data_IF_520259285744
#
_entry.id   IF_520259285744
#
_cell.length_a   1.000
_cell.length_b   1.000
_cell.length_c   1.000
_cell.angle_alpha   90.00
_cell.angle_beta   90.00
_cell.angle_gamma   90.00
#
_symmetry.space_group_name_H-M   'P 1'
#
loop_
_entity.id
_entity.type
_entity.pdbx_description
1 polymer ?
#
# COMPACT_ATOMS: atom_id res chain seq x y z
N UNK A 1 5.60 -37.16 2.93
CA UNK A 1 6.59 -35.79 3.30
C UNK A 1 5.63 -35.19 4.86
N UNK A 2 6.52 -35.21 5.90
CA UNK A 2 5.94 -34.74 7.26
C UNK A 2 6.41 -33.37 7.38
N UNK A 3 4.88 -32.96 7.55
CA UNK A 3 5.03 -31.25 7.75
C UNK A 3 5.94 -31.16 9.39
N UNK A 4 6.78 -30.27 9.27
CA UNK A 4 7.42 -29.74 10.82
C UNK A 4 6.54 -29.91 11.53
N UNK A 5 6.35 -29.72 13.05
CA UNK A 5 5.13 -29.39 13.79
C UNK A 5 5.34 -27.76 13.86
N UNK A 6 4.22 -27.05 14.21
CA UNK A 6 4.52 -25.76 14.26
C UNK A 6 5.32 -25.07 15.08
N UNK A 7 6.08 -23.76 14.19
CA UNK A 7 7.31 -23.52 15.67
C UNK A 7 6.40 -22.26 16.24
N UNK A 8 6.27 -21.97 17.31
CA UNK A 8 5.25 -21.42 17.89
C UNK A 8 6.47 -20.27 18.54
N UNK A 9 6.23 -19.04 18.29
CA UNK A 9 7.06 -17.58 18.85
C UNK A 9 6.21 -16.91 19.97
N UNK A 10 6.97 -16.22 20.41
CA UNK A 10 6.21 -15.57 21.82
C UNK A 10 5.86 -14.07 21.40
N UNK A 11 4.20 -14.56 21.23
CA UNK A 11 3.64 -13.18 21.21
C UNK A 11 4.08 -11.49 20.63
N UNK A 12 5.31 -11.21 21.68
CA UNK A 12 5.33 -9.82 21.76
C UNK A 12 6.36 -9.84 20.39
N UNK A 13 7.08 -10.93 19.94
CA UNK A 13 8.19 -10.67 18.84
C UNK A 13 7.30 -9.77 17.90
N UNK A 14 6.57 -10.17 17.41
CA UNK A 14 5.75 -9.27 16.21
C UNK A 14 5.78 -7.31 16.71
N UNK A 15 5.47 -7.22 17.87
CA UNK A 15 5.32 -5.84 18.08
C UNK A 15 6.78 -5.43 18.22
N UNK A 16 7.69 -6.09 18.61
CA UNK A 16 9.15 -5.84 18.52
C UNK A 16 9.45 -5.02 17.22
N UNK A 17 9.22 -6.75 16.30
CA UNK A 17 9.76 -6.40 15.00
C UNK A 17 8.90 -5.37 14.43
N UNK A 18 7.97 -5.08 14.46
CA UNK A 18 6.96 -3.80 13.72
C UNK A 18 7.56 -2.65 14.33
N UNK A 19 7.53 -2.34 15.81
CA UNK A 19 8.63 -1.35 16.30
C UNK A 19 9.79 -0.99 15.70
N UNK A 20 10.99 -1.91 15.46
CA UNK A 20 11.98 -2.06 14.38
C UNK A 20 11.76 -1.64 13.21
N UNK A 21 10.97 -2.42 12.29
CA UNK A 21 10.80 -2.17 11.25
C UNK A 21 10.30 -0.07 10.69
N UNK A 22 9.25 0.32 11.73
CA UNK A 22 8.91 1.74 11.70
C UNK A 22 10.18 2.55 11.89
N UNK A 23 11.15 1.96 12.54
CA UNK A 23 12.64 2.64 13.02
C UNK A 23 13.56 2.63 11.77
N UNK A 24 13.66 1.53 11.29
CA UNK A 24 14.44 0.98 10.35
C UNK A 24 13.61 1.87 8.84
N UNK A 25 12.45 1.88 9.12
CA UNK A 25 12.09 2.11 7.58
C UNK A 25 12.09 3.57 7.19
N UNK A 26 12.08 4.66 8.80
CA UNK A 26 12.15 5.76 8.52
C UNK A 26 13.44 5.99 8.83
N UNK A 27 14.57 5.94 9.06
CA UNK A 27 15.91 6.32 9.52
C UNK A 27 16.47 5.53 7.71
N UNK A 28 16.01 4.86 7.03
CA UNK A 28 16.10 4.71 5.76
C UNK A 28 15.36 5.09 4.52
N UNK A 29 14.46 5.85 5.15
CA UNK A 29 14.02 6.94 4.31
C UNK A 29 14.89 8.41 4.68
N UNK A 30 15.24 8.59 5.33
CA UNK A 30 15.59 10.10 5.70
C UNK A 30 17.21 9.91 5.45
N UNK A 31 17.54 8.87 5.21
CA UNK A 31 18.74 8.62 4.84
C UNK A 31 18.98 8.79 3.15
N UNK A 32 18.09 7.70 2.22
CA UNK A 32 18.25 7.81 1.04
C UNK A 32 17.69 9.07 0.05
N UNK A 33 16.87 10.02 1.22
CA UNK A 33 16.61 11.49 0.37
C UNK A 33 17.33 12.72 0.60
N UNK A 34 18.23 12.65 1.61
CA UNK A 34 19.39 13.43 1.91
C UNK A 34 20.46 12.70 1.08
N UNK A 35 20.40 11.63 0.83
CA UNK A 35 21.57 11.12 -0.21
C UNK A 35 21.35 11.99 -1.70
N UNK A 36 19.86 11.89 -2.15
CA UNK A 36 19.14 12.42 -3.38
C UNK A 36 19.43 13.67 -3.16
N UNK A 37 19.56 14.56 -2.28
CA UNK A 37 19.51 15.92 -2.27
C UNK A 37 20.62 16.29 -2.23
N UNK A 38 21.67 15.32 -1.58
CA UNK A 38 23.07 15.89 -2.01
C UNK A 38 23.94 15.62 -3.36
N UNK A 39 23.37 14.56 -4.15
CA UNK A 39 23.25 14.25 -5.26
C UNK A 39 23.25 15.61 -6.17
N UNK A 40 21.53 15.90 -5.70
CA UNK A 40 21.18 16.76 -6.84
C UNK A 40 22.05 18.15 -6.56
N UNK A 41 22.44 18.68 -5.43
CA UNK A 41 23.25 19.87 -5.38
C UNK A 41 24.96 19.74 -6.10
N UNK A 42 25.04 18.22 -5.65
CA UNK A 42 26.79 18.10 -6.18
C UNK A 42 26.49 17.91 -7.89
N UNK A 43 25.55 17.64 -8.58
CA UNK A 43 25.28 17.91 -10.00
C UNK A 43 24.89 19.34 -10.38
N UNK A 44 24.34 20.27 -9.68
CA UNK A 44 23.98 21.80 -9.84
C UNK A 44 25.26 22.43 -9.78
N UNK A 45 25.58 21.76 -8.76
CA UNK A 45 27.54 22.60 -8.53
C UNK A 45 28.33 22.47 -9.91
N UNK A 46 28.47 21.01 -10.29
CA UNK A 46 29.20 21.05 -11.34
C UNK A 46 28.87 21.11 -12.50
N UNK A 47 27.32 21.03 -12.80
CA UNK A 47 26.81 21.82 -13.78
C UNK A 47 27.43 23.54 -13.72
N UNK A 48 27.05 24.55 -12.73
CA UNK A 48 27.19 25.48 -12.75
C UNK A 48 29.15 25.77 -13.30
N UNK A 49 29.79 25.11 -12.55
CA UNK A 49 30.90 25.30 -12.69
C UNK A 49 31.58 24.96 -14.19
N UNK A 50 30.54 24.11 -15.52
CA UNK A 50 31.17 24.10 -16.63
C UNK A 50 30.55 25.11 -16.78
N UNK A 51 29.41 25.61 -16.66
CA UNK A 51 28.79 27.06 -17.29
C UNK A 51 29.73 28.33 -17.33
N UNK A 52 30.16 28.48 -15.81
CA UNK A 52 31.15 29.71 -15.70
C UNK A 52 32.39 29.77 -15.97
N UNK A 53 32.85 28.87 -17.14
CA UNK A 53 34.11 29.00 -17.95
C UNK A 53 34.33 30.18 -19.11
N UNK A 54 32.44 30.80 -19.29
CA UNK A 54 32.53 31.70 -20.19
C UNK A 54 31.79 33.20 -19.83
N UNK A 55 31.89 33.67 -18.55
CA UNK A 55 31.11 34.32 -17.84
C UNK A 55 31.79 35.30 -17.08
N UNK A 56 32.54 37.04 -17.58
CA UNK A 56 33.10 38.23 -16.71
C UNK A 56 33.29 37.94 -14.86
N UNK A 57 33.38 37.46 -14.35
CA UNK A 57 33.86 37.71 -13.08
C UNK A 57 33.42 38.87 -12.26
N UNK A 58 33.04 39.82 -12.64
CA UNK A 58 32.66 40.80 -12.16
C UNK A 58 31.19 41.19 -11.73
N UNK A 59 30.50 39.99 -11.92
CA UNK A 59 28.96 40.27 -11.83
C UNK A 59 28.15 38.96 -10.97
N UNK A 60 29.35 38.04 -10.29
CA UNK A 60 28.98 37.04 -9.24
C UNK A 60 29.03 36.92 -8.02
N UNK A 61 28.34 37.95 -7.21
CA UNK A 61 29.11 38.00 -5.57
C UNK A 61 28.10 38.15 -5.19
N UNK A 62 26.39 38.40 -5.38
CA UNK A 62 25.17 38.49 -4.74
C UNK A 62 24.40 37.44 -4.55
N UNK A 63 24.43 36.13 -5.61
CA UNK A 63 24.03 35.21 -5.47
C UNK A 63 24.44 33.96 -4.48
N UNK A 64 25.35 34.19 -4.12
CA UNK A 64 26.38 32.78 -3.47
C UNK A 64 25.74 32.55 -1.97
N UNK A 65 24.56 33.61 -1.82
CA UNK A 65 24.10 33.48 -0.41
C UNK A 65 22.79 32.73 -0.01
N UNK A 66 22.20 32.16 -1.32
CA UNK A 66 20.63 31.75 -1.38
C UNK A 66 20.58 30.23 -1.26
N UNK A 67 21.49 29.55 -1.17
CA UNK A 67 22.15 28.02 -0.75
C UNK A 67 21.81 27.78 0.81
N UNK A 68 21.03 27.76 1.23
CA UNK A 68 20.11 27.25 2.34
C UNK A 68 19.97 25.56 1.92
N UNK A 69 21.18 25.03 3.26
CA UNK A 69 20.75 23.82 2.85
C UNK A 69 19.60 23.48 3.66
N UNK A 70 18.65 23.01 2.71
CA UNK A 70 17.33 22.46 3.10
C UNK A 70 17.54 20.90 3.07
N UNK A 71 17.39 20.46 4.17
CA UNK A 71 17.57 19.19 4.30
C UNK A 71 16.07 18.24 3.91
N UNK A 72 15.92 17.10 3.87
CA UNK A 72 14.78 16.28 3.16
C UNK A 72 13.32 16.97 4.41
N UNK A 73 12.14 17.25 3.97
CA UNK A 73 11.17 17.34 4.36
C UNK A 73 10.63 16.86 5.43
N UNK A 74 9.99 17.02 6.49
CA UNK A 74 9.46 15.77 7.28
C UNK A 74 8.37 15.36 6.47
N UNK A 75 6.95 15.83 5.30
CA UNK A 75 6.10 15.17 4.56
C UNK A 75 7.01 14.08 3.82
N UNK A 76 8.32 14.45 2.95
CA UNK A 76 8.80 13.45 2.16
C UNK A 76 9.26 12.47 2.85
N UNK A 77 10.06 12.29 4.24
CA UNK A 77 10.66 11.29 4.98
C UNK A 77 9.02 10.43 5.04
N UNK A 78 8.02 10.80 5.54
CA UNK A 78 6.81 10.15 6.15
C UNK A 78 5.87 9.73 4.57
N UNK A 79 6.16 9.96 3.82
CA UNK A 79 5.43 9.76 2.42
C UNK A 79 6.61 8.10 2.48
N UNK A 80 7.97 8.21 2.03
CA UNK A 80 9.17 7.67 1.85
C UNK A 80 8.79 6.48 2.55
N UNK A 81 9.16 6.78 3.56
CA UNK A 81 8.32 5.67 4.83
C UNK A 81 7.22 4.75 4.97
N UNK A 82 6.22 5.46 4.19
CA UNK A 82 4.77 4.72 3.90
C UNK A 82 4.84 4.14 2.50
N UNK A 83 5.68 4.14 1.73
CA UNK A 83 5.60 3.47 0.67
C UNK A 83 6.88 2.29 0.76
N UNK A 84 7.79 2.28 1.69
CA UNK A 84 7.99 1.14 2.25
C UNK A 84 7.87 0.09 2.73
N UNK A 85 6.64 0.96 3.57
CA UNK A 85 5.88 0.26 4.95
C UNK A 85 4.43 -1.02 4.25
N UNK A 86 4.48 -0.05 2.83
CA UNK A 86 3.51 -0.15 2.14
C UNK A 86 3.96 -1.65 1.07
N UNK A 87 5.40 -1.46 0.40
CA UNK A 87 5.76 -2.79 -0.63
C UNK A 87 6.00 -4.16 0.52
N UNK A 88 6.65 -3.45 1.54
CA UNK A 88 6.42 -4.85 2.75
C UNK A 88 5.32 -5.62 2.97
N UNK A 89 4.07 -4.75 3.37
CA UNK A 89 2.91 -5.42 4.01
C UNK A 89 2.45 -5.94 2.76
N UNK A 90 2.41 -5.37 1.64
CA UNK A 90 2.12 -5.66 -0.07
C UNK A 90 2.51 -7.58 0.15
N UNK A 91 3.90 -7.19 -0.09
CA UNK A 91 4.26 -8.79 -0.40
C UNK A 91 3.77 -10.12 0.99
N UNK A 92 3.88 -9.21 2.37
CA UNK A 92 3.59 -10.36 3.30
C UNK A 92 2.20 -10.56 2.94
N UNK A 93 1.11 -10.07 2.92
CA UNK A 93 -0.10 -10.20 2.57
C UNK A 93 -0.21 -11.25 1.43
N UNK A 94 0.52 -11.05 0.31
CA UNK A 94 0.37 -11.76 -0.92
C UNK A 94 0.93 -13.36 -0.05
N UNK A 95 2.22 -13.21 0.05
CA UNK A 95 1.98 -15.02 0.52
C UNK A 95 1.56 -15.77 1.44
N UNK A 96 0.48 -14.31 2.72
CA UNK A 96 -0.03 -14.83 3.13
C UNK A 96 -1.07 -15.69 3.13
N UNK A 97 -1.82 -15.27 2.22
CA UNK A 97 -2.62 -15.47 1.58
C UNK A 97 -2.53 -16.48 0.82
N UNK A 98 -1.54 -16.90 0.13
CA UNK A 98 -1.19 -18.26 -0.38
C UNK A 98 -0.78 -19.52 0.46
N UNK A 99 -0.15 -19.19 1.30
CA UNK A 99 0.24 -19.93 2.08
C UNK A 99 -1.40 -20.77 3.29
N UNK A 100 -2.01 -20.08 3.26
CA UNK A 100 -3.25 -20.03 4.41
C UNK A 100 -4.41 -20.76 3.12
N UNK A 101 -4.23 -20.32 1.82
CA UNK A 101 -5.32 -20.61 0.84
C UNK A 101 -4.80 -22.33 0.79
N UNK A 102 -3.64 -22.47 0.52
CA UNK A 102 -2.95 -23.45 -0.12
C UNK A 102 -4.11 -25.07 -0.04
N UNK A 103 -3.90 -25.23 1.01
CA UNK A 103 -5.02 -26.39 1.20
C UNK A 103 -6.67 -26.57 1.52
N UNK A 104 -7.11 -25.00 1.34
CA UNK A 104 -8.38 -24.69 2.11
C UNK A 104 -9.18 -25.48 0.36
N UNK A 105 -10.76 -25.54 0.27
CA UNK A 105 -11.60 -25.51 -0.19
C UNK A 105 -11.41 -23.88 -1.20
N UNK A 106 -11.24 -24.17 -2.45
CA UNK A 106 -11.94 -22.79 -3.42
C UNK A 106 -12.83 -22.27 -2.80
N UNK A 107 -12.34 -20.76 -2.78
CA UNK A 107 -13.86 -19.59 -2.46
C UNK A 107 -14.96 -19.61 -3.66
N UNK A 108 -16.61 -19.78 -3.10
CA UNK A 108 -17.58 -19.50 -3.67
C UNK A 108 -17.19 -18.27 -4.77
N UNK A 109 -17.65 -19.11 -6.05
CA UNK A 109 -17.74 -18.06 -7.20
C UNK A 109 -18.85 -17.00 -7.68
N UNK A 110 -19.16 -16.07 -7.31
CA UNK A 110 -20.26 -15.00 -8.27
C UNK A 110 -20.59 -15.65 -9.23
N UNK A 111 -21.73 -15.92 -9.07
CA UNK A 111 -22.81 -16.43 -10.14
C UNK A 111 -22.56 -16.81 -11.32
N UNK A 112 -22.99 -18.31 -11.50
CA UNK A 112 -22.89 -19.38 -12.64
C UNK A 112 -23.36 -18.49 -14.43
N UNK A 113 -23.64 -17.58 -14.20
CA UNK A 113 -24.41 -17.15 -15.37
C UNK A 113 -24.07 -16.39 -16.62
N UNK A 114 -22.55 -15.75 -16.27
CA UNK A 114 -21.58 -15.18 -17.68
C UNK A 114 -20.39 -16.01 -17.93
N UNK A 115 -20.46 -16.13 -18.97
CA UNK A 115 -19.18 -16.92 -19.47
C UNK A 115 -17.94 -16.30 -19.56
N UNK A 116 -17.45 -15.74 -19.07
CA UNK A 116 -16.16 -14.84 -19.05
C UNK A 116 -15.83 -15.03 -17.48
N UNK A 117 -14.88 -16.21 -16.98
CA UNK A 117 -13.59 -15.83 -16.00
C UNK A 117 -14.64 -15.22 -14.77
N UNK A 118 -15.03 -16.62 -14.16
CA UNK A 118 -15.84 -16.54 -12.94
C UNK A 118 -15.12 -15.82 -11.79
N UNK A 119 -14.84 -14.38 -11.43
CA UNK A 119 -14.26 -14.33 -10.23
C UNK A 119 -15.04 -14.86 -8.68
N UNK A 120 -13.84 -15.20 -7.67
CA UNK A 120 -14.52 -15.29 -6.43
C UNK A 120 -15.07 -13.95 -5.58
N UNK A 121 -16.31 -14.50 -4.57
CA UNK A 121 -17.25 -13.76 -4.62
C UNK A 121 -16.39 -12.68 -3.19
N UNK A 122 -16.56 -11.42 -3.35
CA UNK A 122 -15.85 -10.79 -2.90
C UNK A 122 -15.66 -10.33 -1.18
N UNK A 123 -17.21 -10.71 -1.10
CA UNK A 123 -17.55 -10.82 0.23
C UNK A 123 -16.90 -12.29 1.56
N UNK A 124 -17.47 -13.81 0.86
CA UNK A 124 -15.71 -14.37 1.47
C UNK A 124 -14.76 -14.05 0.98
N UNK A 125 -14.05 -13.53 0.26
CA UNK A 125 -12.59 -13.08 0.69
C UNK A 125 -12.22 -11.86 1.45
N UNK A 126 -13.46 -11.21 1.96
CA UNK A 126 -13.41 -10.41 2.88
C UNK A 126 -13.34 -11.04 4.40
N UNK A 127 -14.14 -11.90 4.48
CA UNK A 127 -14.17 -12.84 5.78
C UNK A 127 -13.30 -13.66 5.95
N UNK A 128 -12.33 -14.17 4.98
CA UNK A 128 -11.20 -14.72 4.92
C UNK A 128 -10.24 -13.88 5.81
N UNK A 129 -9.94 -12.15 5.18
CA UNK A 129 -9.07 -11.53 5.56
C UNK A 129 -10.02 -11.10 7.18
N UNK A 130 -11.28 -10.92 7.41
CA UNK A 130 -11.40 -10.66 8.97
C UNK A 130 -10.93 -12.21 9.81
N UNK A 131 -11.28 -13.17 9.20
CA UNK A 131 -11.01 -14.51 10.43
C UNK A 131 -9.28 -14.74 10.23
N UNK A 132 -8.86 -15.22 9.09
CA UNK A 132 -7.21 -16.11 8.65
C UNK A 132 -6.56 -15.03 8.52
N UNK A 133 -6.49 -14.48 7.61
CA UNK A 133 -5.66 -13.03 7.71
C UNK A 133 -5.11 -12.39 9.35
N UNK A 134 -6.35 -11.88 9.67
CA UNK A 134 -6.71 -11.45 11.48
C UNK A 134 -6.04 -12.39 12.25
N UNK A 135 -6.44 -13.26 12.32
CA UNK A 135 -5.67 -14.59 13.14
C UNK A 135 -4.30 -14.99 12.94
N UNK A 136 -3.60 -14.98 11.94
CA UNK A 136 -2.68 -15.06 11.37
C UNK A 136 -1.58 -14.09 12.17
N UNK A 137 -1.71 -12.80 12.02
CA UNK A 137 -1.30 -11.67 12.25
C UNK A 137 -1.50 -10.75 13.85
N UNK A 138 -2.52 -11.00 14.23
CA UNK A 138 -3.00 -10.99 15.32
C UNK A 138 -3.29 -11.93 16.67
N UNK A 139 -3.53 -13.04 16.03
CA UNK A 139 -4.52 -13.94 17.09
C UNK A 139 -5.20 -13.84 17.47
N UNK A 140 -6.29 -12.94 16.48
CA UNK A 140 -7.60 -13.26 16.58
C UNK A 140 -8.58 -12.61 15.89
N UNK A 141 -9.59 -12.61 15.60
CA UNK A 141 -10.96 -12.06 14.45
C UNK A 141 -10.88 -10.71 14.52
N UNK A 142 -11.51 -10.09 13.73
CA UNK A 142 -11.94 -8.69 13.39
C UNK A 142 -13.34 -8.77 14.51
N UNK A 143 -13.41 -7.90 14.95
CA UNK A 143 -14.43 -7.38 15.69
C UNK A 143 -15.76 -7.23 15.04
N UNK A 144 -15.95 -6.92 13.55
CA UNK A 144 -17.00 -6.54 13.12
C UNK A 144 -16.81 -6.33 11.37
N UNK A 145 -17.64 -7.00 10.56
CA UNK A 145 -17.64 -6.79 9.19
C UNK A 145 -18.83 -5.74 9.07
N UNK A 146 -18.97 -4.82 8.48
CA UNK A 146 -20.38 -4.06 7.59
C UNK A 146 -19.61 -3.95 6.15
N UNK A 147 -21.16 -4.27 5.29
CA UNK A 147 -21.03 -4.28 4.30
C UNK A 147 -21.90 -3.14 3.44
N UNK A 148 -21.90 -2.95 2.22
CA UNK A 148 -22.48 -2.03 1.15
C UNK A 148 -22.60 -2.74 -0.24
N UNK A 149 -24.07 -2.76 -0.45
CA UNK A 149 -24.22 -3.02 -2.35
C UNK A 149 -23.29 -2.58 -2.81
N UNK A 150 -22.38 -1.74 -2.82
CA UNK A 150 -21.56 -0.65 -3.72
C UNK A 150 -20.10 -1.19 -3.91
N UNK A 151 -20.35 -2.96 -3.19
CA UNK A 151 -18.52 -3.22 -3.08
C UNK A 151 -17.92 -2.21 -2.09
N UNK A 152 -18.43 -1.78 -0.77
CA UNK A 152 -17.42 -1.07 0.51
C UNK A 152 -18.06 -2.03 1.55
N UNK A 153 -16.48 -2.24 1.98
CA UNK A 153 -16.66 -2.91 3.15
C UNK A 153 -16.07 -2.15 4.43
N UNK A 154 -16.45 -2.49 5.71
CA UNK A 154 -15.41 -1.82 6.80
C UNK A 154 -15.25 -3.06 7.95
N UNK A 155 -14.09 -2.96 8.35
CA UNK A 155 -13.76 -4.06 9.36
C UNK A 155 -13.38 -3.28 9.98
N UNK A 156 -13.91 -3.88 11.37
CA UNK A 156 -13.64 -2.69 12.74
C UNK A 156 -12.83 -3.49 13.80
N UNK A 157 -11.73 -3.47 14.37
CA UNK A 157 -11.03 -3.97 15.35
C UNK A 157 -10.98 -3.01 16.47
N UNK A 158 -11.57 -3.19 17.56
CA UNK A 158 -12.11 -2.56 18.54
C UNK A 158 -10.62 -2.27 19.59
N UNK A 159 -10.05 -3.21 19.54
CA UNK A 159 -9.12 -3.03 20.82
C UNK A 159 -7.60 -4.19 19.48
N UNK A 160 -7.54 -2.83 18.44
CA UNK A 160 -6.20 -2.98 17.63
C UNK A 160 -5.10 -3.14 18.49
N UNK A 161 -4.25 -4.59 18.45
CA UNK A 161 -3.31 -4.69 19.18
C UNK A 161 -1.84 -3.99 18.91
N UNK A 162 -1.37 -3.59 17.83
CA UNK A 162 -0.59 -2.92 17.60
C UNK A 162 -0.38 -1.29 18.36
N UNK A 163 -1.86 -0.99 18.73
CA UNK A 163 -2.09 0.24 19.44
C UNK A 163 -2.47 0.10 20.75
N UNK A 164 -2.02 -1.15 21.62
CA UNK A 164 -2.10 -1.24 23.15
C UNK A 164 -1.10 -0.80 23.53
N UNK A 165 -0.04 -0.67 23.23
CA UNK A 165 1.12 -1.04 24.16
C UNK A 165 2.04 0.56 23.37
N UNK A 166 1.07 1.71 22.50
CA UNK A 166 1.33 3.01 22.32
C UNK A 166 0.71 3.75 23.48
N UNK A 167 2.24 4.62 23.83
CA UNK A 167 1.60 5.76 24.64
C UNK A 167 2.95 7.06 24.76
N UNK A 168 1.89 7.95 24.75
CA UNK A 168 2.68 9.55 24.21
C UNK A 168 2.47 10.43 25.58
N UNK A 169 3.56 11.21 26.20
CA UNK A 169 2.99 11.99 26.98
C UNK A 169 2.07 12.95 26.22
N UNK A 170 1.62 13.72 27.86
CA UNK A 170 0.13 14.85 27.63
C UNK A 170 0.68 15.72 26.79
N UNK A 171 -0.18 16.34 25.55
CA UNK A 171 0.45 17.21 24.89
C UNK A 171 0.89 17.00 23.40
N UNK A 172 1.21 15.89 23.24
CA UNK A 172 1.90 15.11 21.79
C UNK A 172 1.24 14.47 21.19
N UNK A 173 0.00 14.97 20.75
CA UNK A 173 -1.41 14.23 20.54
C UNK A 173 -1.13 13.96 18.81
N UNK A 174 -0.14 15.06 18.38
CA UNK A 174 0.17 15.31 16.98
C UNK A 174 1.26 14.14 16.63
N UNK A 175 2.03 13.86 17.64
CA UNK A 175 3.06 13.22 17.22
C UNK A 175 2.85 11.37 17.49
N UNK A 176 1.53 10.97 18.67
CA UNK A 176 0.83 9.79 18.63
C UNK A 176 0.21 9.22 17.02
N UNK A 177 -0.78 10.56 16.68
CA UNK A 177 -1.07 10.26 15.69
C UNK A 177 -0.55 9.60 14.37
N UNK A 178 0.60 10.73 14.40
CA UNK A 178 2.23 10.13 13.03
C UNK A 178 2.26 8.51 13.55
N UNK A 179 2.93 8.40 14.81
CA UNK A 179 3.01 7.32 14.69
C UNK A 179 2.16 5.88 14.93
N UNK A 180 0.53 6.42 15.06
CA UNK A 180 -0.27 5.25 14.81
C UNK A 180 -0.89 5.16 13.10
N UNK A 181 -0.03 6.12 12.17
CA UNK A 181 -0.07 6.16 10.79
C UNK A 181 0.71 5.65 10.47
N UNK A 182 2.19 5.55 10.83
CA UNK A 182 3.36 4.70 10.58
C UNK A 182 3.06 2.98 10.91
N UNK A 183 2.30 3.00 11.55
CA UNK A 183 1.68 1.44 12.50
C UNK A 183 0.77 0.89 11.01
N UNK A 184 -0.43 1.70 10.90
CA UNK A 184 -1.16 1.43 10.19
C UNK A 184 -1.15 0.98 8.87
N UNK A 185 -0.22 1.66 8.28
CA UNK A 185 0.38 1.61 6.94
C UNK A 185 1.41 0.10 6.39
N UNK A 186 1.64 -0.67 7.26
CA UNK A 186 1.43 -2.38 7.30
C UNK A 186 0.05 -3.13 7.23
N UNK A 187 -0.52 -2.74 7.81
CA UNK A 187 -2.00 -3.83 7.59
C UNK A 187 -2.57 -3.55 6.55
N UNK A 188 -3.04 -1.79 5.88
CA UNK A 188 -3.30 -1.76 5.17
C UNK A 188 -2.79 -2.44 3.76
N UNK A 189 -1.46 -2.47 3.34
CA UNK A 189 -1.16 -3.15 2.94
C UNK A 189 -0.97 -4.75 2.63
N UNK A 190 -1.03 -5.30 3.53
CA UNK A 190 -1.43 -6.70 4.22
C UNK A 190 -2.97 -7.01 3.51
N UNK A 191 -3.77 -6.45 3.70
CA UNK A 191 -5.12 -6.41 3.34
C UNK A 191 -4.80 -6.49 1.81
N UNK A 192 -4.75 -5.11 1.34
CA UNK A 192 -4.30 -5.36 -0.12
C UNK A 192 -3.94 -6.29 -0.92
N UNK A 193 -2.58 -6.84 -0.71
CA UNK A 193 -1.67 -7.39 -1.43
C UNK A 193 -2.54 -9.08 -1.28
N UNK A 194 -3.12 -9.29 0.14
CA UNK A 194 -3.68 -10.61 -0.09
C UNK A 194 -5.08 -10.32 -0.76
N UNK A 195 -5.92 -9.81 -0.92
CA UNK A 195 -7.45 -10.07 -1.51
C UNK A 195 -6.83 -9.59 -2.88
N UNK A 196 -5.67 -9.02 -3.49
CA UNK A 196 -4.85 -8.66 -4.84
C UNK A 196 -4.59 -10.15 -4.89
N UNK A 197 -3.70 -11.07 -4.47
CA UNK A 197 -3.37 -12.13 -5.13
C UNK A 197 -4.91 -12.80 -5.13
N UNK A 198 -5.73 -13.23 -4.57
CA UNK A 198 -7.27 -13.92 -4.80
C UNK A 198 -7.67 -13.44 -5.78
N UNK A 199 -7.35 -12.46 -6.42
CA UNK A 199 -8.06 -11.67 -7.72
C UNK A 199 -9.40 -10.66 -7.57
N UNK A 200 -8.96 -10.03 -6.16
CA UNK A 200 -9.94 -8.89 -6.11
C UNK A 200 -8.87 -7.59 -5.62
N UNK A 201 -9.05 -6.64 -6.55
CA UNK A 201 -8.30 -5.44 -6.53
C UNK A 201 -9.36 -4.38 -5.58
N UNK A 202 -8.70 -3.73 -4.85
CA UNK A 202 -9.49 -2.35 -3.89
C UNK A 202 -8.24 -1.82 -3.63
N UNK A 203 -9.26 -0.40 -3.24
CA UNK A 203 -8.20 0.63 -2.19
C UNK A 203 -8.84 0.38 -0.48
N UNK A 204 -8.07 0.36 0.01
CA UNK A 204 -7.86 0.65 1.38
C UNK A 204 -7.69 1.39 1.81
N UNK A 205 -8.47 2.18 2.92
CA UNK A 205 -8.27 3.00 4.10
C UNK A 205 -8.52 2.96 5.22
N UNK A 206 -8.06 3.93 5.99
CA UNK A 206 -8.07 3.46 7.67
C UNK A 206 -9.00 4.64 8.15
N UNK A 207 -9.29 4.41 9.18
CA UNK A 207 -9.68 5.44 10.30
C UNK A 207 -9.38 4.61 11.79
N UNK A 208 -8.56 6.07 12.26
CA UNK A 208 -7.93 5.58 13.75
C UNK A 208 -8.59 6.38 15.32
N UNK A 209 -9.05 5.27 16.06
CA UNK A 209 -9.84 6.00 17.25
C UNK A 209 -9.52 5.20 18.44
N UNK A 210 -8.34 5.29 18.66
CA UNK A 210 -7.64 4.58 19.86
C UNK A 210 -8.62 3.95 20.91
N UNK A 211 -8.81 2.91 20.91
CA UNK A 211 -7.61 1.88 20.81
C UNK A 211 -8.00 0.84 19.28
N UNK A 212 -9.44 1.52 19.05
CA UNK A 212 -10.17 1.31 18.10
C UNK A 212 -9.03 1.35 16.62
N UNK A 213 -9.51 0.35 15.55
CA UNK A 213 -8.77 0.63 14.10
C UNK A 213 -10.12 0.38 13.18
N UNK A 214 -10.62 1.01 12.29
CA UNK A 214 -11.35 0.93 10.97
C UNK A 214 -10.95 0.83 10.04
N UNK A 215 -11.31 -0.62 9.41
CA UNK A 215 -10.21 -0.42 7.43
C UNK A 215 -11.75 -0.33 6.60
N UNK A 216 -11.54 0.49 5.94
CA UNK A 216 -12.76 0.25 4.53
C UNK A 216 -11.79 0.43 3.33
N UNK A 217 -12.53 -1.00 2.97
CA UNK A 217 -11.93 -1.56 1.69
C UNK A 217 -12.91 -1.31 0.60
N UNK A 218 -12.51 -0.42 -0.27
CA UNK A 218 -13.54 -0.25 -1.76
C UNK A 218 -13.28 -1.30 -2.83
N UNK A 219 -13.85 -2.35 -3.64
CA UNK A 219 -13.47 -2.84 -4.18
C UNK A 219 -13.32 -2.17 -5.40
N UNK A 220 -12.28 -2.50 -6.53
CA UNK A 220 -12.55 -1.78 -8.00
C UNK A 220 -13.00 -3.11 -8.79
N UNK A 221 -13.67 -2.06 -10.25
CA UNK A 221 -14.66 -3.13 -10.82
C UNK A 221 -13.11 -3.60 -11.92
N UNK A 222 -13.31 -5.03 -12.44
CA UNK A 222 -12.26 -5.22 -13.08
C UNK A 222 -12.29 -4.48 -14.47
N UNK A 223 -10.64 -3.93 -14.74
CA UNK A 223 -10.66 -3.44 -16.12
C UNK A 223 -10.56 -4.26 -17.11
N UNK A 224 -12.04 -4.02 -17.80
CA UNK A 224 -12.31 -4.70 -18.93
C UNK A 224 -11.21 -4.25 -20.42
N UNK A 225 -10.10 -4.81 -20.21
CA UNK A 225 -9.12 -4.08 -21.37
C UNK A 225 -10.41 -4.31 -22.63
N UNK A 226 -10.97 -3.33 -22.87
CA UNK A 226 -11.12 -3.26 -24.27
C UNK A 226 -10.41 -3.10 -25.07
N UNK A 227 -9.50 -4.10 -25.96
CA UNK A 227 -9.12 -4.18 -26.93
C UNK A 227 -9.72 -3.30 -27.94
N UNK A 228 -9.22 -2.13 -28.73
CA UNK A 228 -9.91 -1.58 -29.70
C UNK A 228 -10.16 -2.35 -30.71
N UNK A 229 -11.31 -2.95 -31.27
CA UNK A 229 -11.50 -3.44 -32.70
C UNK A 229 -11.25 -2.78 -33.63
N UNK A 230 -10.64 -2.41 -34.51
CA UNK A 230 -10.24 -2.10 -35.91
C UNK A 230 -11.51 -2.70 -37.10
N UNK A 231 -13.29 -2.21 -36.69
CA UNK A 231 -13.47 -2.58 -37.68
C UNK A 231 -13.24 -1.78 -39.22
N UNK A 232 -12.67 -2.80 -39.94
CA UNK A 232 -12.50 -2.56 -41.46
C UNK A 232 -13.99 -2.33 -42.09
N UNK A 233 -14.15 -1.12 -41.94
CA UNK A 233 -15.35 -1.13 -43.50
C UNK A 233 -15.17 -1.05 -44.63
N UNK A 234 -15.81 -2.75 -45.59
CA UNK A 234 -15.33 -2.99 -47.04
C UNK A 234 -16.45 -1.85 -47.40
N UNK A 235 -16.42 -1.42 -47.92
CA UNK A 235 -16.88 -0.65 -49.27
C UNK A 235 -17.38 -1.56 -50.43
N UNK A 236 -18.72 -2.21 -50.42
CA UNK A 236 -19.28 -3.08 -51.55
C UNK A 236 -20.15 -2.19 -51.88
N UNK A 237 -19.85 -1.32 -53.21
CA UNK A 237 -20.38 -0.86 -54.39
C UNK A 237 -21.09 -1.70 -55.40
N UNK A 238 -22.03 -1.46 -55.39
CA UNK A 238 -23.35 -2.21 -56.32
C UNK A 238 -23.53 -1.20 -57.86
N UNK A 239 -23.14 -1.98 -58.53
CA UNK A 239 -23.86 -0.92 -59.71
C UNK A 239 -25.35 -1.08 -60.42
N UNK A 240 -26.21 -0.23 -60.21
CA UNK A 240 -27.43 -0.30 -61.29
C UNK A 240 -27.11 -0.09 -62.25
N UNK A 241 -27.62 -0.83 -63.58
CA UNK A 241 -27.70 -0.85 -64.74
C UNK A 241 -29.22 -0.24 -65.30
N UNK A 242 -29.28 0.93 -66.23
CA UNK A 242 -31.12 1.21 -65.93
C UNK A 242 -30.71 1.23 -67.38
N UNK A 243 -31.97 0.84 -68.38
CA UNK A 243 -32.21 1.20 -69.89
C UNK A 243 -33.00 3.03 -69.55
#
# INVERSE_FOLDING_TARGET
MFDSPPTYVDAHLADYFLHEMIASFSEAAAHSLQKAVKAKISYQTQRRQQTASSVDPRLSVDEAMAGQSVGPLQPDIDEAHRMRMDAAGYKVGWALAERITKDKPRFPRANQQSTTVTLPDPLELIKFVCKDVWMAMYNKQADNLRTNHKGIYVIQDHSYRPFLRISVPVGYEKELDKACRRIVAFPLAVIRGALTNLGLHCVVSVEIALPQCTFQIRTLAPAVSTLPTTTASTVAGTSQITR
#
